data_IF_173805572607
#
_entry.id   IF_173805572607
#
_cell.length_a   1.000
_cell.length_b   1.000
_cell.length_c   1.000
_cell.angle_alpha   90.00
_cell.angle_beta   90.00
_cell.angle_gamma   90.00
#
_symmetry.space_group_name_H-M   'P 1'
#
loop_
_entity.id
_entity.type
_entity.pdbx_description
1 polymer ?
#
# COMPACT_ATOMS: atom_id res chain seq x y z
N UNK A 1 -52.14 26.43 44.85
CA UNK A 1 -52.59 25.51 44.26
C UNK A 1 -51.83 26.08 42.48
N UNK A 2 -50.59 25.87 42.49
CA UNK A 2 -49.89 24.91 41.64
C UNK A 2 -49.26 25.73 40.12
N UNK A 3 -48.37 25.99 40.38
CA UNK A 3 -47.50 26.11 38.56
C UNK A 3 -46.32 24.81 38.76
N UNK A 4 -47.20 24.38 38.00
CA UNK A 4 -46.08 23.24 37.08
C UNK A 4 -46.56 22.75 35.90
N UNK A 5 -46.30 23.55 34.59
CA UNK A 5 -45.83 23.46 33.47
C UNK A 5 -45.63 24.41 32.47
N UNK A 6 -43.49 24.50 32.69
CA UNK A 6 -43.13 24.79 31.56
C UNK A 6 -41.96 24.42 31.92
N UNK A 7 -41.52 23.13 32.03
CA UNK A 7 -39.96 22.69 31.99
C UNK A 7 -39.48 21.42 31.30
N UNK A 8 -40.68 20.80 30.44
CA UNK A 8 -39.99 19.65 29.72
C UNK A 8 -39.60 20.29 27.96
N UNK A 9 -39.53 21.48 28.06
CA UNK A 9 -39.01 22.18 26.34
C UNK A 9 -37.50 22.58 26.27
N UNK A 10 -37.12 22.51 27.38
CA UNK A 10 -35.60 23.25 27.33
C UNK A 10 -34.55 21.98 27.24
N UNK A 11 -34.81 20.52 27.75
CA UNK A 11 -34.22 19.73 27.54
C UNK A 11 -34.26 18.37 26.06
N UNK A 12 -34.87 19.55 25.44
CA UNK A 12 -34.89 18.62 24.05
C UNK A 12 -33.72 19.39 22.51
N UNK A 13 -33.40 20.95 23.54
CA UNK A 13 -32.73 21.90 22.28
C UNK A 13 -30.92 21.57 22.65
N UNK A 14 -30.54 20.17 23.00
CA UNK A 14 -29.10 19.96 23.48
C UNK A 14 -28.87 18.87 23.10
N UNK A 15 -29.69 17.80 22.68
CA UNK A 15 -28.94 16.73 21.59
C UNK A 15 -29.18 17.19 19.96
N UNK A 16 -28.67 18.06 19.50
CA UNK A 16 -28.49 18.50 17.81
C UNK A 16 -27.33 18.99 18.13
N UNK A 17 -26.26 17.99 18.28
CA UNK A 17 -24.50 18.66 18.23
C UNK A 17 -24.68 17.96 16.23
N UNK A 18 -25.10 19.42 16.23
CA UNK A 18 -24.54 19.54 14.71
C UNK A 18 -23.41 19.25 14.42
N UNK A 19 -23.39 17.89 13.89
CA UNK A 19 -21.78 17.07 13.33
C UNK A 19 -21.39 18.59 12.31
N UNK A 20 -19.76 19.01 12.68
CA UNK A 20 -19.58 19.81 11.82
C UNK A 20 -19.42 19.48 10.21
N UNK A 21 -19.99 20.41 9.40
CA UNK A 21 -19.95 20.35 8.24
C UNK A 21 -18.97 18.55 7.36
N UNK A 22 -19.55 18.01 6.98
CA UNK A 22 -19.33 17.31 5.60
C UNK A 22 -17.30 17.85 4.90
N UNK A 23 -17.41 16.55 5.70
CA UNK A 23 -15.76 15.96 5.39
C UNK A 23 -15.80 15.54 4.01
N UNK A 24 -15.57 16.47 3.03
CA UNK A 24 -15.60 16.39 1.28
C UNK A 24 -15.42 15.02 1.31
N UNK A 25 -15.95 13.51 0.96
CA UNK A 25 -15.58 12.55 0.69
C UNK A 25 -14.63 12.55 -0.11
N UNK A 26 -13.00 11.72 0.43
CA UNK A 26 -12.03 11.77 0.02
C UNK A 26 -12.12 11.54 -0.90
N UNK A 27 -11.25 12.78 -1.99
CA UNK A 27 -10.80 12.57 -3.33
C UNK A 27 -11.61 11.13 -4.84
N UNK A 28 -11.17 10.02 -4.25
CA UNK A 28 -12.08 8.76 -4.10
C UNK A 28 -12.87 8.23 -5.03
N UNK A 29 -13.72 9.20 -5.04
CA UNK A 29 -15.14 9.11 -5.82
C UNK A 29 -14.97 9.48 -7.55
N UNK A 30 -14.00 10.19 -7.76
CA UNK A 30 -13.62 10.97 -9.48
C UNK A 30 -12.35 10.43 -10.06
N UNK A 31 -11.87 9.23 -9.34
CA UNK A 31 -10.56 8.60 -9.82
C UNK A 31 -11.03 7.89 -11.16
N UNK A 32 -9.95 8.13 -12.24
CA UNK A 32 -10.24 7.57 -13.49
C UNK A 32 -9.73 5.78 -13.39
N UNK A 33 -9.67 4.96 -14.05
CA UNK A 33 -9.26 3.65 -14.42
C UNK A 33 -7.86 3.85 -14.25
N UNK A 34 -6.99 2.96 -13.13
CA UNK A 34 -5.68 2.95 -13.37
C UNK A 34 -4.77 2.56 -14.76
N UNK A 35 -4.06 3.45 -15.42
CA UNK A 35 -3.30 3.24 -16.26
C UNK A 35 -1.69 3.50 -16.25
N UNK A 36 -0.98 2.39 -16.38
CA UNK A 36 0.36 2.49 -16.65
C UNK A 36 1.41 3.08 -17.34
N UNK A 37 2.37 3.71 -17.43
CA UNK A 37 3.53 3.85 -18.15
C UNK A 37 4.48 2.93 -17.97
N UNK A 38 5.16 2.76 -18.53
CA UNK A 38 6.35 2.20 -18.58
C UNK A 38 8.21 2.77 -19.31
N UNK A 39 9.27 1.90 -18.33
CA UNK A 39 10.43 2.47 -19.18
C UNK A 39 11.43 1.49 -18.60
N UNK A 40 12.63 1.72 -19.49
CA UNK A 40 13.58 1.10 -19.49
C UNK A 40 14.33 1.75 -17.72
N UNK A 41 14.78 0.88 -16.79
CA UNK A 41 15.89 1.29 -15.59
C UNK A 41 16.88 1.80 -16.41
N UNK A 42 17.76 2.92 -16.31
CA UNK A 42 18.63 4.06 -16.66
C UNK A 42 19.84 3.27 -15.76
N UNK A 43 20.73 3.29 -16.69
CA UNK A 43 22.57 2.58 -16.73
C UNK A 43 22.86 4.04 -15.92
N UNK A 44 23.04 3.73 -14.91
CA UNK A 44 24.17 5.01 -13.70
C UNK A 44 25.36 4.48 -14.62
N UNK A 45 26.27 5.88 -14.98
CA UNK A 45 27.97 5.76 -15.43
C UNK A 45 28.58 5.59 -14.05
N UNK A 46 29.85 4.93 -13.83
CA UNK A 46 30.97 4.87 -12.82
C UNK A 46 31.04 3.94 -11.66
N UNK A 47 32.41 4.06 -11.32
CA UNK A 47 32.56 2.51 -10.60
C UNK A 47 31.63 2.81 -9.15
N UNK A 48 30.73 3.96 -8.71
CA UNK A 48 30.47 3.32 -7.67
C UNK A 48 28.86 2.77 -7.61
N UNK A 49 28.39 2.90 -8.88
CA UNK A 49 27.22 2.03 -9.14
C UNK A 49 27.48 0.11 -9.35
N UNK A 50 28.94 -0.10 -9.83
CA UNK A 50 28.94 -1.47 -9.75
C UNK A 50 29.36 -1.77 -8.65
N UNK A 51 29.97 -0.81 -7.89
CA UNK A 51 30.17 -2.07 -5.73
C UNK A 51 29.20 -0.95 -5.25
N UNK A 52 28.20 -0.58 -5.24
CA UNK A 52 26.64 0.10 -4.59
C UNK A 52 26.54 -1.50 -3.18
N UNK A 53 26.65 -2.32 -3.81
CA UNK A 53 26.03 -3.35 -2.47
C UNK A 53 27.26 -3.75 -1.74
N UNK A 54 28.79 -3.89 -2.34
CA UNK A 54 29.93 -3.92 -1.77
C UNK A 54 29.99 -2.31 -0.50
N UNK A 55 29.41 -1.06 -1.22
CA UNK A 55 29.53 -0.01 -0.21
C UNK A 55 28.68 -0.32 0.99
N UNK A 56 27.22 -1.00 0.72
CA UNK A 56 26.43 -0.86 1.45
C UNK A 56 26.75 -1.72 3.01
N UNK A 57 27.60 -2.96 1.81
CA UNK A 57 27.98 -3.84 3.01
C UNK A 57 29.41 -3.29 3.77
N UNK A 58 29.95 -2.88 3.21
CA UNK A 58 30.99 -1.93 4.45
C UNK A 58 30.64 -0.88 5.49
N UNK A 59 29.43 -0.83 4.70
CA UNK A 59 28.76 0.71 6.31
C UNK A 59 28.30 -0.96 7.48
N UNK A 60 27.69 -1.54 6.62
CA UNK A 60 26.96 -2.62 7.75
C UNK A 60 28.14 -3.26 8.96
N UNK A 61 29.22 -3.19 8.36
CA UNK A 61 30.49 -3.74 9.08
C UNK A 61 31.34 -3.26 10.24
N UNK A 62 30.97 -2.23 10.40
CA UNK A 62 31.25 -0.40 11.13
C UNK A 62 32.78 -0.61 10.28
N UNK A 63 33.11 -1.10 9.03
CA UNK A 63 34.56 -1.16 8.91
C UNK A 63 35.46 -0.07 9.18
N UNK A 64 36.17 0.48 9.68
CA UNK A 64 37.21 1.48 9.90
C UNK A 64 38.18 2.19 8.69
N UNK A 65 37.76 0.92 7.31
CA UNK A 65 38.58 1.65 6.12
C UNK A 65 37.61 2.59 5.44
N UNK A 66 37.21 3.52 6.23
CA UNK A 66 36.80 4.85 5.45
C UNK A 66 38.03 6.30 5.28
N UNK A 67 38.66 5.20 3.96
CA UNK A 67 39.67 6.43 3.15
C UNK A 67 39.40 6.81 2.04
N UNK A 68 38.18 5.57 1.57
CA UNK A 68 37.41 6.18 0.65
C UNK A 68 35.89 7.26 0.85
N UNK A 69 35.94 8.35 0.68
CA UNK A 69 34.42 9.11 0.43
C UNK A 69 33.24 8.29 -0.62
N UNK A 70 34.06 7.16 -1.25
CA UNK A 70 33.09 6.69 -2.20
C UNK A 70 31.66 5.61 -1.66
N UNK A 71 31.40 5.60 -0.41
CA UNK A 71 30.65 4.96 0.15
C UNK A 71 29.44 5.53 1.31
N UNK A 72 29.20 6.70 0.47
CA UNK A 72 28.90 7.34 1.66
C UNK A 72 26.77 7.04 1.34
N UNK A 73 25.63 6.97 1.95
CA UNK A 73 24.54 6.40 1.61
C UNK A 73 24.00 7.67 0.72
N UNK A 74 23.91 9.13 0.65
CA UNK A 74 23.71 10.30 -0.21
C UNK A 74 24.18 9.71 -1.27
N UNK A 75 25.50 8.98 -1.52
CA UNK A 75 26.04 8.62 -3.14
C UNK A 75 25.19 7.95 -3.29
N UNK A 76 25.01 6.42 -2.64
CA UNK A 76 24.32 4.89 -2.68
C UNK A 76 22.88 5.73 -3.57
N UNK A 77 22.28 6.73 -2.24
CA UNK A 77 20.73 6.96 -2.67
C UNK A 77 20.44 7.86 -4.20
N UNK A 78 21.30 8.53 -4.45
CA UNK A 78 21.85 8.94 -5.48
C UNK A 78 21.66 8.70 -6.83
N UNK A 79 22.58 7.34 -6.71
CA UNK A 79 22.66 5.89 -7.87
C UNK A 79 21.69 5.33 -7.93
N UNK A 80 20.80 5.00 -6.78
CA UNK A 80 19.82 4.37 -6.97
C UNK A 80 18.36 5.38 -7.52
N UNK A 81 18.51 5.99 -6.99
CA UNK A 81 17.52 7.76 -8.13
C UNK A 81 17.69 7.95 -9.02
N UNK A 82 19.03 7.75 -9.46
CA UNK A 82 19.09 8.16 -10.95
C UNK A 82 18.75 6.66 -12.06
N UNK A 83 19.28 5.59 -11.29
CA UNK A 83 18.83 4.07 -12.07
C UNK A 83 17.23 3.94 -12.13
N UNK A 84 16.46 4.82 -11.51
CA UNK A 84 14.53 4.75 -12.14
C UNK A 84 14.48 5.04 -13.47
N UNK A 85 13.63 4.95 -14.05
CA UNK A 85 12.93 5.65 -15.44
C UNK A 85 12.66 7.13 -15.17
N UNK A 86 13.10 7.50 -16.32
CA UNK A 86 12.72 9.06 -16.05
C UNK A 86 11.33 9.76 -15.83
N UNK A 87 10.54 8.91 -17.23
CA UNK A 87 8.98 8.97 -16.55
C UNK A 87 8.57 8.74 -15.37
N UNK A 88 9.13 8.18 -14.30
CA UNK A 88 8.91 7.90 -12.80
C UNK A 88 8.75 8.82 -11.92
N UNK A 89 9.66 9.35 -12.39
CA UNK A 89 10.40 10.67 -11.68
C UNK A 89 9.58 11.63 -12.11
N UNK A 90 8.72 11.83 -13.32
CA UNK A 90 8.40 13.12 -13.88
C UNK A 90 6.66 12.29 -12.89
N UNK A 91 6.53 11.12 -13.18
CA UNK A 91 5.19 11.05 -12.40
C UNK A 91 5.19 11.03 -10.83
N UNK A 92 6.62 10.75 -9.86
CA UNK A 92 6.29 11.34 -8.55
C UNK A 92 6.66 13.10 -8.08
N UNK A 93 7.07 13.63 -8.92
CA UNK A 93 7.01 15.02 -9.00
C UNK A 93 5.30 15.71 -9.49
N UNK A 94 4.43 15.00 -10.21
CA UNK A 94 3.25 15.42 -10.72
C UNK A 94 2.20 14.93 -9.47
N UNK A 95 2.40 13.79 -9.31
CA UNK A 95 1.24 13.21 -8.10
C UNK A 95 1.79 13.37 -6.42
N UNK A 96 3.28 12.79 -6.48
CA UNK A 96 3.41 13.24 -5.34
C UNK A 96 4.26 15.03 -4.88
N UNK A 97 4.04 15.20 -5.67
CA UNK A 97 5.32 16.78 -5.04
C UNK A 97 6.83 16.43 -4.78
N UNK A 98 6.76 15.24 -5.45
CA UNK A 98 8.42 15.27 -4.81
C UNK A 98 9.47 15.39 -6.34
N UNK A 99 10.56 16.17 -6.23
CA UNK A 99 11.70 16.26 -6.77
C UNK A 99 12.75 15.74 -6.81
N UNK A 100 13.40 15.67 -7.42
CA UNK A 100 14.99 14.84 -7.76
C UNK A 100 15.90 14.82 -5.85
N UNK A 101 15.50 15.91 -5.85
CA UNK A 101 16.18 15.80 -4.71
C UNK A 101 15.94 15.55 -3.50
N UNK A 102 14.43 15.39 -3.36
CA UNK A 102 13.30 14.87 -2.38
C UNK A 102 13.68 13.49 -2.54
N UNK A 103 13.49 12.49 -3.34
CA UNK A 103 13.73 11.55 -4.10
C UNK A 103 15.18 10.97 -3.65
N UNK A 104 15.79 11.61 -3.94
CA UNK A 104 17.50 10.87 -2.99
C UNK A 104 17.73 11.36 -1.50
N UNK A 105 16.90 12.22 -1.26
CA UNK A 105 16.63 12.39 0.77
C UNK A 105 15.97 10.95 0.66
N UNK A 106 15.23 10.77 0.65
CA UNK A 106 13.56 9.50 1.05
C UNK A 106 14.53 8.70 0.71
N UNK A 107 15.70 8.09 -0.57
CA UNK A 107 15.72 7.33 -0.50
C UNK A 107 17.02 6.67 0.60
N UNK A 108 18.18 7.88 1.26
CA UNK A 108 19.00 7.83 2.14
C UNK A 108 17.86 7.46 3.36
N UNK A 109 16.94 8.32 3.82
CA UNK A 109 16.24 7.56 4.99
C UNK A 109 15.61 6.65 4.62
N UNK A 110 15.51 6.06 3.69
CA UNK A 110 14.82 4.46 3.36
C UNK A 110 16.13 3.43 4.00
N UNK A 111 17.27 4.01 4.01
CA UNK A 111 18.09 2.94 4.06
C UNK A 111 18.92 2.88 5.27
N UNK A 112 18.21 4.02 6.24
CA UNK A 112 18.81 4.27 7.20
C UNK A 112 17.90 3.53 8.46
N UNK A 113 16.61 3.66 8.01
CA UNK A 113 15.59 2.64 8.30
C UNK A 113 14.99 1.45 8.39
N UNK A 114 15.72 0.72 7.32
CA UNK A 114 15.37 -0.77 7.12
C UNK A 114 16.39 -1.48 7.61
N UNK A 115 16.46 -2.60 8.06
CA UNK A 115 17.11 -3.54 7.93
C UNK A 115 18.50 -3.53 6.92
N UNK A 116 19.53 -3.89 7.13
CA UNK A 116 20.88 -3.36 6.02
C UNK A 116 20.61 -4.48 4.75
N UNK A 117 20.22 -5.26 5.22
CA UNK A 117 19.86 -7.03 4.06
C UNK A 117 18.54 -6.37 3.20
N UNK A 118 17.95 -5.44 3.92
CA UNK A 118 17.16 -5.32 2.61
C UNK A 118 17.21 -3.78 2.24
N UNK A 119 18.37 -3.02 2.68
CA UNK A 119 18.91 -2.22 1.84
C UNK A 119 19.75 -2.46 0.40
N UNK A 120 20.85 -3.82 0.95
CA UNK A 120 21.40 -4.39 -0.04
C UNK A 120 20.77 -4.79 -0.85
N UNK A 121 19.41 -5.66 -0.64
CA UNK A 121 18.60 -6.34 -1.62
C UNK A 121 18.01 -5.60 -2.59
N UNK A 122 17.44 -4.22 -2.09
CA UNK A 122 16.96 -3.06 -2.98
C UNK A 122 18.42 -2.32 -3.97
N UNK A 123 19.10 -2.79 -3.26
CA UNK A 123 20.22 -1.45 -4.11
C UNK A 123 21.31 -2.80 -5.39
N UNK A 124 20.80 -3.67 -4.95
CA UNK A 124 21.25 -5.19 -5.63
C UNK A 124 20.16 -5.38 -6.83
N UNK A 125 18.87 -5.58 -6.48
CA UNK A 125 17.83 -5.44 -7.42
C UNK A 125 18.08 -4.17 -8.43
N UNK A 126 18.11 -3.35 -8.39
CA UNK A 126 18.41 -1.60 -8.83
C UNK A 126 19.57 -2.02 -9.74
N UNK A 127 20.60 -2.25 -9.14
CA UNK A 127 22.09 -2.20 -10.08
C UNK A 127 21.79 -3.58 -10.92
N UNK A 128 21.15 -4.42 -11.09
CA UNK A 128 21.26 -6.02 -11.74
C UNK A 128 20.36 -5.34 -12.77
N UNK A 129 18.69 -4.91 -12.73
CA UNK A 129 17.89 -4.42 -13.53
C UNK A 129 18.01 -3.05 -14.28
N UNK A 130 19.14 -1.96 -13.71
CA UNK A 130 19.77 -1.23 -14.73
C UNK A 130 20.23 -1.50 -16.02
N UNK A 131 21.42 -2.67 -15.09
CA UNK A 131 22.63 -3.25 -15.82
C UNK A 131 21.88 -3.76 -17.04
N UNK A 132 20.64 -4.41 -16.87
CA UNK A 132 20.22 -5.32 -18.09
C UNK A 132 19.24 -4.20 -18.70
N UNK A 133 18.81 -2.70 -18.37
CA UNK A 133 18.02 -2.06 -19.34
C UNK A 133 16.68 -2.69 -18.64
N UNK A 134 16.40 -3.10 -17.91
CA UNK A 134 15.02 -3.82 -17.21
C UNK A 134 13.95 -2.49 -17.91
N UNK A 135 12.62 -3.11 -18.49
CA UNK A 135 11.55 -2.46 -18.59
C UNK A 135 10.87 -2.71 -17.18
N UNK A 136 10.49 -1.80 -16.51
CA UNK A 136 9.38 -1.77 -15.68
C UNK A 136 8.43 -0.73 -16.11
N UNK A 137 6.92 -0.96 -15.05
CA UNK A 137 6.03 -0.23 -15.13
C UNK A 137 5.42 0.10 -13.95
N UNK A 138 4.89 1.46 -13.82
CA UNK A 138 4.08 2.15 -12.69
C UNK A 138 2.52 2.86 -13.14
N UNK A 139 2.13 3.40 -11.89
CA UNK A 139 0.80 3.34 -12.30
C UNK A 139 0.55 5.09 -12.29
N UNK A 140 -0.10 5.76 -13.69
CA UNK A 140 0.06 7.38 -13.95
C UNK A 140 -0.14 8.29 -12.97
N UNK A 141 -1.10 7.66 -12.18
CA UNK A 141 -2.13 8.25 -10.94
C UNK A 141 -2.25 7.16 -10.17
N UNK A 142 -1.36 6.85 -8.86
CA UNK A 142 -1.00 6.04 -7.76
C UNK A 142 -2.27 5.65 -7.00
N UNK A 143 -2.83 5.06 -6.09
CA UNK A 143 -4.13 5.12 -5.34
C UNK A 143 -3.97 5.42 -3.96
N UNK A 144 -2.39 5.69 -3.91
CA UNK A 144 -1.70 5.74 -2.39
C UNK A 144 -0.59 6.75 -2.37
N UNK A 145 0.10 7.34 -1.14
CA UNK A 145 1.36 8.67 -1.60
C UNK A 145 2.36 7.63 -1.04
N UNK A 146 3.38 8.57 -0.74
CA UNK A 146 4.53 7.39 -0.09
C UNK A 146 4.43 7.56 1.54
N UNK A 147 3.52 8.00 2.10
CA UNK A 147 3.49 7.93 3.07
C UNK A 147 2.42 6.79 3.82
N UNK A 148 2.00 6.32 2.65
CA UNK A 148 0.82 5.15 2.74
C UNK A 148 2.08 3.95 3.30
N UNK A 149 3.32 4.48 3.23
CA UNK A 149 4.47 3.14 3.78
C UNK A 149 5.18 4.02 4.89
N UNK A 150 5.62 2.83 5.69
CA UNK A 150 6.78 3.32 6.65
C UNK A 150 8.34 4.63 6.37
N UNK A 151 8.20 4.05 5.00
CA UNK A 151 9.57 4.34 3.88
C UNK A 151 9.43 4.42 2.86
N UNK A 152 10.16 5.18 1.91
CA UNK A 152 10.06 5.58 0.56
C UNK A 152 10.22 3.59 -0.28
N UNK A 153 11.48 3.36 -0.26
CA UNK A 153 11.99 1.98 -0.64
C UNK A 153 10.33 1.56 -0.73
N UNK A 154 9.88 1.14 0.44
CA UNK A 154 8.64 0.54 0.12
C UNK A 154 7.57 1.29 -0.67
N UNK A 155 7.34 2.27 -0.68
CA UNK A 155 6.77 2.99 -1.70
C UNK A 155 6.77 2.49 -3.29
N UNK A 156 8.23 2.48 -3.33
CA UNK A 156 8.83 2.34 -4.50
C UNK A 156 8.60 0.72 -4.84
N UNK A 157 8.98 -0.16 -3.87
CA UNK A 157 8.56 -1.47 -4.69
C UNK A 157 6.83 -2.18 -4.47
N UNK A 158 6.02 -0.89 -4.10
CA UNK A 158 4.81 -0.86 -4.68
C UNK A 158 4.61 -0.49 -6.00
N UNK A 159 5.07 0.97 -5.80
CA UNK A 159 5.26 1.38 -7.32
C UNK A 159 5.56 0.33 -8.20
N UNK A 160 6.84 -0.01 -8.40
CA UNK A 160 7.57 -1.01 -9.74
C UNK A 160 6.99 -1.90 -9.40
N UNK A 161 6.37 -2.35 -11.14
CA UNK A 161 5.71 -3.40 -11.50
C UNK A 161 6.34 -4.47 -12.43
N UNK A 162 6.17 -5.58 -13.17
CA UNK A 162 5.80 -6.29 -14.26
C UNK A 162 5.74 -5.44 -14.94
N UNK A 163 5.71 -5.45 -16.24
CA UNK A 163 5.08 -4.95 -17.68
C UNK A 163 4.18 -5.97 -18.16
N UNK A 164 3.32 -5.54 -18.64
CA UNK A 164 1.72 -6.75 -19.33
C UNK A 164 2.72 -7.81 -19.81
N UNK A 165 2.11 -9.01 -19.35
CA UNK A 165 1.99 -10.28 -19.70
C UNK A 165 0.97 -10.15 -19.96
N UNK A 166 0.64 -11.65 -20.99
CA UNK A 166 -0.49 -11.95 -21.21
C UNK A 166 -2.07 -12.36 -19.67
N UNK A 167 -1.45 -12.92 -18.90
CA UNK A 167 -1.87 -13.53 -17.97
C UNK A 167 -1.93 -11.80 -16.89
N UNK A 168 -1.09 -11.10 -16.77
CA UNK A 168 -1.59 -9.49 -16.35
C UNK A 168 -2.53 -8.90 -17.00
N UNK A 169 -2.37 -9.06 -18.46
CA UNK A 169 -3.30 -8.19 -19.04
C UNK A 169 -4.71 -9.04 -19.15
N UNK A 170 -5.02 -10.15 -18.59
CA UNK A 170 -6.24 -11.02 -18.32
C UNK A 170 -6.67 -10.24 -16.95
N UNK A 171 -6.18 -10.40 -16.11
CA UNK A 171 -6.65 -9.99 -14.08
C UNK A 171 -6.55 -8.45 -13.76
N UNK A 172 -6.14 -7.33 -15.07
CA UNK A 172 -5.55 -6.22 -15.13
C UNK A 172 -4.73 -6.01 -13.53
N UNK A 173 -3.74 -6.68 -13.14
CA UNK A 173 -3.30 -6.83 -12.12
C UNK A 173 -1.84 -7.07 -12.69
N UNK A 174 -1.40 -5.77 -11.80
CA UNK A 174 0.35 -6.21 -12.31
C UNK A 174 1.08 -6.38 -10.92
N UNK A 175 2.04 -7.24 -11.18
CA UNK A 175 2.49 -8.33 -10.47
C UNK A 175 3.91 -7.38 -10.04
N UNK A 176 4.12 -7.43 -8.54
CA UNK A 176 5.14 -6.91 -7.80
C UNK A 176 6.86 -8.10 -8.59
N UNK A 177 7.91 -7.29 -8.33
CA UNK A 177 9.09 -7.65 -8.54
C UNK A 177 9.61 -8.53 -7.70
N UNK A 178 9.18 -10.10 -6.89
CA UNK A 178 9.79 -10.43 -6.04
C UNK A 178 10.80 -10.35 -5.21
N UNK A 179 12.00 -9.97 -6.26
CA UNK A 179 13.25 -10.14 -5.74
C UNK A 179 13.91 -8.52 -5.09
N UNK A 180 12.60 -7.59 -5.39
CA UNK A 180 13.01 -6.05 -5.07
C UNK A 180 12.30 -6.05 -3.91
N UNK A 181 13.18 -6.21 -2.52
CA UNK A 181 12.45 -6.28 -1.03
C UNK A 181 11.22 -5.57 -1.22
N UNK A 182 9.79 -5.23 -0.29
CA UNK A 182 8.74 -4.85 -0.01
C UNK A 182 9.25 -4.20 1.00
N UNK A 183 8.15 -2.95 1.05
CA UNK A 183 7.82 -2.15 2.64
C UNK A 183 6.91 -2.76 3.67
N UNK A 184 6.78 -2.22 4.16
CA UNK A 184 5.56 -2.42 5.15
C UNK A 184 4.76 -0.74 5.04
N UNK A 185 3.25 -1.11 5.38
CA UNK A 185 2.59 -0.12 5.79
C UNK A 185 2.36 0.87 6.44
N UNK A 186 2.33 2.55 6.71
CA UNK A 186 2.06 2.99 7.85
C UNK A 186 1.13 2.21 8.45
N UNK A 187 1.56 2.07 10.01
CA UNK A 187 0.31 1.99 10.99
C UNK A 187 -0.50 3.13 11.48
N UNK A 188 -0.29 4.21 11.33
CA UNK A 188 -0.93 5.49 11.92
C UNK A 188 -1.61 5.97 10.25
N UNK A 189 -2.38 5.06 9.83
CA UNK A 189 -3.29 5.63 8.55
C UNK A 189 -4.27 4.59 8.56
N UNK A 190 -5.16 5.86 7.71
CA UNK A 190 -5.98 4.92 7.10
C UNK A 190 -5.54 4.51 6.00
N UNK A 191 -5.79 3.51 5.14
CA UNK A 191 -5.72 2.42 3.92
C UNK A 191 -6.73 2.58 3.31
N UNK A 192 -6.71 2.85 2.36
CA UNK A 192 -7.86 2.53 1.27
C UNK A 192 -8.00 1.61 0.10
N UNK A 193 -8.92 1.06 0.10
CA UNK A 193 -8.88 0.10 -1.04
C UNK A 193 -10.18 0.64 -2.14
N UNK A 194 -9.93 0.99 -3.16
CA UNK A 194 -11.37 1.27 -3.79
C UNK A 194 -11.25 1.30 -5.44
N UNK A 195 -12.08 1.72 -6.44
CA UNK A 195 -12.02 1.20 -7.65
C UNK A 195 -10.99 2.27 -8.45
N UNK A 196 -10.09 2.57 -8.36
CA UNK A 196 -8.87 3.71 -8.71
C UNK A 196 -7.99 2.14 -8.76
N UNK A 197 -8.19 1.43 -7.14
CA UNK A 197 -7.30 0.74 -7.11
C UNK A 197 -6.87 -0.39 -7.91
N UNK A 198 -7.55 -0.98 -8.49
CA UNK A 198 -7.68 -1.77 -9.50
C UNK A 198 -9.06 -2.01 -10.52
N UNK A 199 -8.79 -2.78 -11.62
CA UNK A 199 -10.40 -2.98 -12.45
C UNK A 199 -10.85 -3.89 -11.57
N UNK A 200 -12.37 -3.33 -11.05
CA UNK A 200 -12.72 -4.09 -9.97
C UNK A 200 -13.70 -5.72 -10.75
N UNK A 201 -13.61 -5.38 -12.13
CA UNK A 201 -14.56 -6.21 -13.18
C UNK A 201 -13.31 -7.19 -13.45
N UNK A 202 -12.40 -6.82 -13.42
CA UNK A 202 -11.45 -8.08 -13.74
C UNK A 202 -11.06 -8.58 -12.43
N UNK A 203 -10.77 -8.22 -11.65
CA UNK A 203 -10.81 -8.79 -9.97
C UNK A 203 -12.09 -9.36 -9.84
N UNK A 204 -13.09 -9.37 -9.90
CA UNK A 204 -14.71 -10.26 -9.45
C UNK A 204 -14.05 -11.19 -10.30
N UNK A 205 -13.75 -11.17 -11.88
CA UNK A 205 -13.97 -12.49 -12.46
C UNK A 205 -12.70 -13.37 -11.73
N UNK A 206 -11.78 -13.00 -10.93
CA UNK A 206 -11.16 -14.25 -10.05
C UNK A 206 -11.62 -14.50 -8.67
N UNK A 207 -12.86 -13.93 -8.70
CA UNK A 207 -13.35 -14.51 -7.16
C UNK A 207 -13.14 -16.10 -6.94
N UNK A 208 -13.37 -16.84 -8.06
CA UNK A 208 -13.54 -18.20 -8.02
C UNK A 208 -12.48 -18.71 -7.36
N UNK A 209 -10.80 -18.23 -7.60
CA UNK A 209 -9.98 -18.67 -7.09
C UNK A 209 -10.02 -18.67 -5.41
N UNK A 210 -10.56 -17.61 -5.18
CA UNK A 210 -10.82 -16.92 -3.68
C UNK A 210 -11.23 -17.97 -2.92
N UNK A 211 -12.74 -18.07 -3.64
CA UNK A 211 -14.17 -18.34 -2.83
C UNK A 211 -15.00 -19.08 -4.04
N UNK A 212 -15.48 -20.31 -3.75
CA UNK A 212 -15.93 -21.02 -4.57
C UNK A 212 -17.50 -21.84 -4.00
N UNK A 213 -18.14 -21.81 -5.03
CA UNK A 213 -19.74 -22.82 -4.12
C UNK A 213 -19.39 -24.16 -4.55
N UNK A 214 -19.31 -24.82 -3.36
CA UNK A 214 -19.45 -26.51 -3.51
C UNK A 214 -20.64 -27.65 -4.28
N UNK A 215 -20.97 -28.17 -4.62
CA UNK A 215 -22.34 -28.58 -4.52
C UNK A 215 -22.88 -28.62 -3.08
N UNK A 216 -24.36 -28.55 -3.12
CA UNK A 216 -24.94 -27.47 -1.65
C UNK A 216 -25.08 -26.13 -1.68
N UNK A 217 -24.21 -25.68 -2.04
CA UNK A 217 -24.00 -24.48 -1.94
C UNK A 217 -23.02 -23.45 -0.88
N UNK A 218 -22.46 -24.70 -0.46
CA UNK A 218 -21.57 -24.88 0.51
C UNK A 218 -20.57 -23.85 0.07
N UNK A 219 -19.54 -22.59 0.70
CA UNK A 219 -18.58 -21.87 0.41
C UNK A 219 -17.53 -22.28 0.56
N UNK A 220 -16.43 -22.83 0.04
CA UNK A 220 -14.95 -23.44 0.11
C UNK A 220 -14.45 -21.77 -0.33
N UNK A 221 -13.19 -21.74 0.70
CA UNK A 221 -12.44 -21.23 0.40
C UNK A 221 -10.66 -21.48 0.62
N UNK A 222 -10.00 -20.37 -0.28
CA UNK A 222 -8.89 -20.81 -0.67
C UNK A 222 -7.67 -20.68 0.92
N UNK A 223 -6.78 -21.86 0.88
CA UNK A 223 -6.03 -21.68 2.17
C UNK A 223 -5.26 -20.19 2.41
N UNK A 224 -5.36 -20.01 3.96
CA UNK A 224 -4.65 -18.42 4.17
C UNK A 224 -3.38 -18.88 3.64
N UNK A 225 -2.06 -19.61 3.77
CA UNK A 225 -1.37 -19.73 3.36
C UNK A 225 -1.25 -19.19 1.59
N UNK A 226 -2.25 -20.10 0.99
CA UNK A 226 -2.13 -19.90 -0.65
C UNK A 226 -2.62 -18.27 -0.97
N UNK A 227 -3.57 -17.57 -0.03
CA UNK A 227 -4.15 -16.15 0.01
C UNK A 227 -2.69 -15.56 0.03
N UNK A 228 -1.97 -15.46 1.37
CA UNK A 228 -0.76 -14.85 1.83
C UNK A 228 0.28 -14.85 0.77
N UNK A 229 0.38 -15.90 -0.34
CA UNK A 229 1.34 -16.70 -1.29
C UNK A 229 0.96 -15.33 -2.42
N UNK A 230 -0.31 -15.08 -2.85
CA UNK A 230 -1.14 -14.75 -4.07
C UNK A 230 -0.59 -12.91 -4.26
N UNK A 231 -1.36 -12.77 -2.73
CA UNK A 231 -1.02 -11.19 -2.29
C UNK A 231 -0.11 -11.00 -2.07
N UNK A 232 0.90 -11.41 -1.77
CA UNK A 232 2.12 -11.32 -1.64
C UNK A 232 2.83 -10.80 -2.96
N UNK A 233 2.25 -11.53 -4.63
CA UNK A 233 3.20 -10.93 -5.86
C UNK A 233 2.57 -10.25 -6.63
N UNK A 234 1.16 -9.47 -5.98
CA UNK A 234 0.67 -8.13 -6.12
C UNK A 234 1.09 -6.65 -6.20
N UNK A 235 1.22 -6.14 -7.00
CA UNK A 235 1.74 -4.56 -7.02
C UNK A 235 0.73 -3.97 -6.34
N UNK A 236 1.52 -2.75 -6.55
CA UNK A 236 0.49 -1.32 -5.25
C UNK A 236 0.17 -1.87 -4.03
N UNK A 237 -0.40 -0.70 -3.36
CA UNK A 237 -0.73 -1.01 -2.14
C UNK A 237 -1.96 -1.91 -1.57
N UNK A 238 -2.47 -2.24 -2.59
CA UNK A 238 -3.52 -3.54 -2.30
C UNK A 238 -3.04 -4.39 -1.98
N UNK A 239 -2.33 -4.97 -2.38
CA UNK A 239 -1.27 -6.80 -2.20
C UNK A 239 -0.77 -6.65 -1.08
N UNK A 240 0.07 -5.33 -0.72
CA UNK A 240 0.06 -5.51 0.98
C UNK A 240 -0.97 -5.19 2.46
N UNK A 241 -2.01 -4.61 1.65
CA UNK A 241 -3.27 -4.52 2.41
C UNK A 241 -3.97 -5.72 2.75
N UNK A 242 -3.96 -6.42 1.64
CA UNK A 242 -4.82 -8.10 1.45
C UNK A 242 -4.03 -9.15 2.16
N UNK A 243 -2.52 -8.52 2.00
CA UNK A 243 -1.36 -9.51 2.58
C UNK A 243 -1.74 -9.13 3.96
N UNK A 244 -1.47 -8.40 4.36
CA UNK A 244 -1.32 -7.75 6.04
C UNK A 244 -2.83 -8.02 6.74
N UNK A 245 -4.01 -8.43 6.14
CA UNK A 245 -4.86 -8.59 6.03
C UNK A 245 -5.11 -10.29 6.62
N UNK A 246 -4.30 -11.13 6.04
CA UNK A 246 -4.57 -12.63 6.02
C UNK A 246 -3.96 -13.09 7.38
N UNK A 247 -4.07 -12.51 8.83
CA UNK A 247 -4.08 -12.68 10.12
C UNK A 247 -3.91 -14.10 10.61
N UNK A 248 -3.26 -14.77 11.53
CA UNK A 248 -3.74 -16.08 11.71
C UNK A 248 -5.00 -15.86 13.15
N UNK A 249 -4.87 -14.89 13.94
CA UNK A 249 -5.82 -14.21 14.94
C UNK A 249 -6.17 -12.80 14.27
N UNK A 250 -7.21 -12.27 14.75
CA UNK A 250 -7.81 -10.86 14.90
C UNK A 250 -8.28 -10.56 15.84
N UNK A 251 -7.79 -9.28 16.25
CA UNK A 251 -7.47 -8.72 17.90
C UNK A 251 -8.58 -7.18 17.18
N UNK A 252 -9.39 -6.65 18.38
CA UNK A 252 -9.82 -4.72 17.86
C UNK A 252 -8.74 -3.99 18.38
N UNK A 253 -8.29 -3.38 17.55
CA UNK A 253 -6.51 -2.61 18.24
C UNK A 253 -7.77 -1.11 17.70
N UNK A 254 -8.91 -1.15 18.20
CA UNK A 254 -9.08 0.56 17.82
C UNK A 254 -10.28 0.45 19.13
N UNK A 255 -10.05 2.33 19.81
CA UNK A 255 -10.29 1.67 20.90
C UNK A 255 -12.22 2.43 21.33
N UNK A 256 -12.39 2.71 20.20
CA UNK A 256 -14.04 2.86 20.44
C UNK A 256 -14.73 1.39 20.51
N UNK A 257 -13.94 0.27 20.05
CA UNK A 257 -14.15 -1.06 20.14
C UNK A 257 -14.62 -1.66 18.28
N UNK A 258 -14.65 -2.68 18.40
CA UNK A 258 -15.49 -3.26 17.02
C UNK A 258 -16.77 -4.23 17.40
N UNK A 259 -17.15 -4.20 16.19
CA UNK A 259 -18.87 -4.63 15.68
C UNK A 259 -17.91 -6.32 15.23
N UNK A 260 -18.73 -7.57 15.62
CA UNK A 260 -18.74 -8.31 14.76
C UNK A 260 -19.48 -8.63 13.08
N UNK A 261 -19.91 -7.90 12.94
CA UNK A 261 -20.63 -7.69 11.40
C UNK A 261 -19.57 -6.48 10.92
N UNK A 262 -19.91 -6.36 9.48
CA UNK A 262 -19.29 -5.47 8.94
C UNK A 262 -20.48 -4.86 8.53
N UNK A 263 -20.49 -3.26 8.89
CA UNK A 263 -21.23 -1.79 8.60
C UNK A 263 -20.83 -1.17 8.26
N UNK A 264 -21.17 0.17 7.70
CA UNK A 264 -20.70 1.18 7.33
C UNK A 264 -20.37 2.56 8.88
N UNK A 265 -18.98 2.92 8.20
CA UNK A 265 -18.58 3.75 9.86
C UNK A 265 -17.67 3.33 11.20
N UNK A 266 -18.43 1.47 10.89
CA UNK A 266 -18.17 0.45 12.20
C UNK A 266 -16.67 0.00 12.06
N UNK A 267 -15.85 0.06 12.90
CA UNK A 267 -14.35 -0.83 12.96
C UNK A 267 -14.69 -2.24 12.88
N UNK A 268 -14.97 -2.88 11.68
CA UNK A 268 -14.99 -4.29 12.04
C UNK A 268 -13.87 -5.43 12.05
N UNK A 269 -13.96 -6.40 13.56
CA UNK A 269 -13.22 -7.29 13.96
C UNK A 269 -13.19 -8.74 13.07
N UNK A 270 -12.66 -8.99 11.60
CA UNK A 270 -13.52 -10.53 10.93
C UNK A 270 -13.03 -11.55 12.31
N UNK A 271 -13.73 -12.51 12.16
CA UNK A 271 -13.40 -13.62 13.04
C UNK A 271 -12.43 -14.95 12.25
N UNK A 272 -12.49 -15.26 10.95
CA UNK A 272 -11.15 -15.34 10.28
C UNK A 272 -10.59 -14.44 8.73
N UNK A 273 -9.88 -15.53 8.24
CA UNK A 273 -9.28 -14.61 6.79
C UNK A 273 -10.18 -15.20 5.72
N UNK A 274 -11.63 -15.90 5.94
CA UNK A 274 -12.75 -15.72 4.58
C UNK A 274 -13.33 -14.92 5.11
N UNK A 275 -13.80 -13.75 6.44
CA UNK A 275 -14.80 -12.99 6.45
C UNK A 275 -13.95 -11.64 5.93
N UNK A 276 -12.57 -11.59 6.51
CA UNK A 276 -11.87 -10.90 5.52
C UNK A 276 -11.98 -11.03 3.80
N UNK A 277 -11.84 -11.93 3.26
CA UNK A 277 -12.12 -11.85 1.98
C UNK A 277 -14.09 -11.74 1.48
N UNK A 278 -14.50 -12.45 2.26
CA UNK A 278 -15.49 -11.98 1.73
C UNK A 278 -16.36 -10.51 2.00
N UNK A 279 -15.34 -9.61 2.96
CA UNK A 279 -16.00 -8.40 3.36
C UNK A 279 -15.22 -7.91 1.82
N UNK A 280 -14.02 -8.02 1.32
CA UNK A 280 -13.13 -7.21 0.05
C UNK A 280 -14.13 -7.87 -1.17
N UNK A 281 -14.54 -8.86 -1.39
CA UNK A 281 -15.05 -9.59 -2.37
C UNK A 281 -16.49 -8.29 -2.41
N UNK A 282 -16.93 -8.38 -1.44
CA UNK A 282 -19.14 -7.32 -1.20
C UNK A 282 -18.30 -6.18 -1.58
N UNK A 283 -17.07 -5.20 -0.84
CA UNK A 283 -16.43 -4.27 -1.45
C UNK A 283 -16.38 -4.05 -3.18
N UNK A 284 -15.84 -5.16 -3.30
CA UNK A 284 -15.43 -4.81 -5.21
C UNK A 284 -16.59 -5.55 -5.62
N UNK A 285 -17.83 -6.02 -5.46
CA UNK A 285 -19.22 -6.62 -5.62
C UNK A 285 -19.73 -4.79 -6.10
N UNK A 286 -19.49 -4.11 -4.83
CA UNK A 286 -20.65 -2.84 -4.20
C UNK A 286 -20.33 -1.99 -5.22
N UNK A 287 -18.64 -2.00 -5.68
CA UNK A 287 -18.06 -0.76 -5.72
C UNK A 287 -17.46 0.29 -4.65
N UNK A 288 -18.02 -0.33 -3.40
CA UNK A 288 -17.89 0.61 -2.18
C UNK A 288 -16.05 0.64 -1.95
N UNK A 289 -15.83 1.64 -1.29
CA UNK A 289 -14.75 1.99 -0.28
C UNK A 289 -14.86 1.08 1.31
N UNK A 290 -13.20 0.58 0.45
CA UNK A 290 -12.78 -0.38 2.25
C UNK A 290 -11.59 0.28 2.30
N UNK A 291 -11.99 0.57 3.76
CA UNK A 291 -10.79 1.40 4.72
C UNK A 291 -10.18 0.00 5.58
N UNK A 292 -8.93 -0.08 5.84
CA UNK A 292 -8.41 -0.69 6.26
C UNK A 292 -7.12 -0.24 7.52
N UNK A 293 -7.32 -0.11 8.36
CA UNK A 293 -6.13 0.24 9.64
C UNK A 293 -5.62 -1.09 10.76
N UNK A 294 -4.50 -0.24 11.09
CA UNK A 294 -3.35 -1.53 11.74
C UNK A 294 -3.05 -0.92 12.92
N UNK A 295 -4.46 -0.68 13.84
CA UNK A 295 -4.44 -0.01 15.10
C UNK A 295 -5.37 1.43 15.04
N UNK A 296 -5.19 2.07 16.04
CA UNK A 296 -6.07 3.06 16.36
C UNK A 296 -5.80 4.50 15.13
N UNK A 297 -7.52 5.06 15.22
CA UNK A 297 -6.61 6.19 14.40
C UNK A 297 -8.12 7.26 14.88
N UNK A 298 -7.11 8.20 14.51
CA UNK A 298 -7.76 9.90 15.02
C UNK A 298 -8.92 10.15 14.76
N UNK A 299 -9.27 10.34 13.02
CA UNK A 299 -10.82 10.01 12.62
C UNK A 299 -11.21 8.91 12.01
N UNK A 300 -12.03 8.52 13.10
CA UNK A 300 -12.89 6.77 11.80
C UNK A 300 -13.16 7.00 10.63
N UNK A 301 -12.87 6.23 9.60
CA UNK A 301 -13.68 6.11 8.69
C UNK A 301 -15.63 5.81 8.32
N UNK A 302 -15.78 6.44 7.30
CA UNK A 302 -17.53 6.38 7.20
C UNK A 302 -17.54 5.42 6.44
N UNK A 303 -16.84 4.31 5.73
CA UNK A 303 -16.74 2.89 4.74
C UNK A 303 -16.94 2.20 5.30
N UNK A 304 -17.41 0.80 4.60
CA UNK A 304 -16.81 -0.58 5.25
C UNK A 304 -15.22 -0.21 5.80
N UNK A 305 -14.75 -1.01 6.66
CA UNK A 305 -13.62 -0.31 7.81
C UNK A 305 -13.61 -2.02 8.33
N UNK A 306 -12.31 -2.49 8.03
CA UNK A 306 -11.68 -3.61 8.63
C UNK A 306 -10.58 -2.71 9.78
N UNK A 307 -10.96 -3.03 10.66
CA UNK A 307 -9.73 -3.16 11.91
C UNK A 307 -9.04 -4.04 12.18
N UNK A 308 -7.51 -4.19 12.04
CA UNK A 308 -6.60 -4.96 12.70
C UNK A 308 -5.62 -4.81 13.27
#
# INVERSE_FOLDING_TARGET
MCRTVQILSLLLLLVSASFPASLSAPRILTARQLTYSCGPMRQPQGFHFWHIDTCLNDVRKKKKIYKFQMCNPHVSAGIMAYALPQGLHDMLWREFKIDNLTIIKHIVQSLEMVPIETSIGRAVWIRQSAKRQRIVCWPDQPDFTNEDFQEFGGALAALLVHPPDAASNATGLRRRFMKFPPGFLARNRVHYIYKASYNYHKIWALHGNWRHYGLFGVSYYASRQWMIDEFDTWGGRVGRLLLASMRKAYECDYHGGCVTKPNWGEAFQPKSHQSVIDLWLYSVSNRSPLAITFGDVETPPNTLWLSL
#
